data_IF_719682364181
#
_entry.id   IF_719682364181
#
_cell.length_a   1.000
_cell.length_b   1.000
_cell.length_c   1.000
_cell.angle_alpha   90.00
_cell.angle_beta   90.00
_cell.angle_gamma   90.00
#
_symmetry.space_group_name_H-M   'P 1'
#
loop_
_entity.id
_entity.type
_entity.pdbx_description
1 polymer ?
#
# COMPACT_ATOMS: atom_id res chain seq x y z
N UNK A 1 20.45 23.33 -40.44
CA UNK A 1 20.93 22.73 -39.17
C UNK A 1 20.02 22.05 -38.23
N UNK A 2 18.80 21.09 -38.01
CA UNK A 2 18.20 20.22 -37.54
C UNK A 2 19.13 19.66 -36.46
N UNK A 3 17.87 20.67 -35.06
CA UNK A 3 18.43 20.29 -33.56
C UNK A 3 18.00 18.86 -33.40
N UNK A 4 18.84 17.74 -32.89
CA UNK A 4 17.99 16.49 -32.43
C UNK A 4 18.30 16.97 -31.27
N UNK A 5 16.84 16.38 -30.55
CA UNK A 5 16.55 16.19 -29.18
C UNK A 5 17.41 14.93 -28.27
N UNK A 6 18.03 15.42 -27.75
CA UNK A 6 18.56 13.98 -26.64
C UNK A 6 17.41 13.35 -25.86
N UNK A 7 16.03 13.59 -25.82
CA UNK A 7 15.10 12.30 -25.05
C UNK A 7 14.86 11.38 -25.75
N UNK A 8 15.10 11.76 -27.05
CA UNK A 8 14.67 10.00 -27.93
C UNK A 8 15.67 9.12 -27.84
N UNK A 9 16.61 8.78 -27.15
CA UNK A 9 17.40 7.76 -26.68
C UNK A 9 17.14 6.81 -25.71
N UNK A 10 15.91 6.83 -25.21
CA UNK A 10 15.33 6.13 -23.95
C UNK A 10 15.31 4.54 -24.28
N UNK A 11 15.98 3.68 -24.16
CA UNK A 11 15.96 2.33 -23.46
C UNK A 11 15.33 2.17 -24.11
N UNK A 12 15.48 0.78 -25.40
CA UNK A 12 14.88 -0.24 -26.14
C UNK A 12 14.97 -1.40 -25.01
N UNK A 13 15.01 -1.29 -23.92
CA UNK A 13 15.37 -2.73 -22.88
C UNK A 13 14.14 -3.63 -23.88
N UNK A 14 14.65 -4.32 -24.83
CA UNK A 14 13.37 -5.50 -24.78
C UNK A 14 13.90 -6.27 -24.23
N UNK A 15 12.72 -7.03 -22.88
CA UNK A 15 13.38 -8.15 -21.78
C UNK A 15 13.62 -9.76 -22.72
N UNK A 16 14.87 -9.91 -22.72
CA UNK A 16 15.54 -11.08 -23.05
C UNK A 16 14.66 -12.19 -23.03
N UNK A 17 13.75 -12.81 -24.20
CA UNK A 17 12.81 -13.68 -23.74
C UNK A 17 12.91 -14.97 -23.07
N UNK A 18 14.23 -15.34 -22.56
CA UNK A 18 15.11 -16.62 -21.88
C UNK A 18 15.74 -16.03 -20.97
N UNK A 19 16.09 -14.86 -20.15
CA UNK A 19 16.51 -14.91 -19.21
C UNK A 19 15.69 -15.54 -17.83
N UNK A 20 15.57 -16.85 -18.09
CA UNK A 20 14.93 -17.33 -16.40
C UNK A 20 15.89 -17.21 -15.43
N UNK A 21 14.90 -15.95 -14.51
CA UNK A 21 16.02 -15.94 -13.12
C UNK A 21 16.48 -16.92 -12.51
N UNK A 22 18.05 -16.59 -12.15
CA UNK A 22 18.25 -18.26 -11.62
C UNK A 22 17.55 -18.41 -10.24
N UNK A 23 17.23 -19.35 -9.87
CA UNK A 23 16.02 -19.64 -8.82
C UNK A 23 16.81 -19.31 -7.57
N UNK A 24 17.87 -18.95 -7.52
CA UNK A 24 18.10 -18.67 -6.32
C UNK A 24 18.15 -16.96 -5.90
N UNK A 25 18.32 -16.33 -6.77
CA UNK A 25 18.25 -15.03 -6.73
C UNK A 25 16.73 -13.94 -6.59
N UNK A 26 15.55 -15.01 -6.89
CA UNK A 26 14.65 -13.82 -6.42
C UNK A 26 13.95 -14.57 -4.57
N UNK A 27 14.47 -15.74 -4.03
CA UNK A 27 14.49 -15.93 -3.12
C UNK A 27 15.40 -15.26 -2.18
N UNK A 28 16.37 -14.99 -2.90
CA UNK A 28 17.73 -14.22 -1.81
C UNK A 28 17.02 -12.80 -1.46
N UNK A 29 16.05 -11.83 -2.56
CA UNK A 29 16.05 -10.52 -2.77
C UNK A 29 14.72 -10.63 -1.65
N UNK A 30 13.65 -11.31 -2.01
CA UNK A 30 12.36 -11.66 -1.21
C UNK A 30 13.13 -11.78 0.60
N UNK A 31 13.95 -12.45 0.25
CA UNK A 31 14.36 -12.97 1.88
C UNK A 31 15.07 -11.16 2.37
N UNK A 32 15.69 -11.36 1.95
CA UNK A 32 16.62 -10.08 2.39
C UNK A 32 15.56 -8.84 2.66
N UNK A 33 14.72 -8.37 2.33
CA UNK A 33 13.55 -7.57 1.90
C UNK A 33 12.75 -8.09 3.13
N UNK A 34 12.32 -9.33 3.55
CA UNK A 34 11.19 -9.77 4.45
C UNK A 34 12.09 -9.93 5.82
N UNK A 35 13.69 -10.48 6.13
CA UNK A 35 14.12 -10.45 7.47
C UNK A 35 13.64 -9.79 7.95
N UNK A 36 14.10 -8.34 7.99
CA UNK A 36 13.87 -6.94 8.64
C UNK A 36 12.51 -7.36 9.99
N UNK A 37 11.58 -7.45 9.28
CA UNK A 37 10.13 -8.03 9.61
C UNK A 37 9.91 -9.37 10.47
N UNK A 38 10.46 -10.71 9.65
CA UNK A 38 10.78 -11.51 9.73
C UNK A 38 11.34 -12.51 10.64
N UNK A 39 13.02 -11.60 11.24
CA UNK A 39 13.82 -12.82 11.43
C UNK A 39 13.90 -13.49 12.71
N UNK A 40 14.58 -14.38 13.18
CA UNK A 40 15.00 -14.99 14.08
C UNK A 40 14.56 -13.83 15.49
N UNK A 41 13.74 -13.96 16.58
CA UNK A 41 13.20 -13.28 17.46
C UNK A 41 12.77 -12.04 17.33
N UNK A 42 12.57 -11.57 15.70
CA UNK A 42 11.46 -10.89 15.41
C UNK A 42 9.70 -10.74 14.75
N UNK A 43 9.84 -12.41 14.62
CA UNK A 43 8.81 -12.98 14.54
C UNK A 43 7.63 -12.28 15.56
N UNK A 44 7.61 -11.03 15.60
CA UNK A 44 6.53 -10.53 16.30
C UNK A 44 5.79 -10.41 15.41
N UNK A 45 4.15 -10.50 15.78
CA UNK A 45 2.88 -9.67 15.31
C UNK A 45 3.01 -8.86 14.47
N UNK A 46 2.48 -8.50 12.79
CA UNK A 46 2.85 -7.21 12.64
C UNK A 46 2.17 -6.17 13.34
N UNK A 47 2.67 -5.46 14.11
CA UNK A 47 1.80 -4.40 14.78
C UNK A 47 1.98 -2.97 14.51
N UNK A 48 0.81 -2.35 14.02
CA UNK A 48 0.38 -1.55 13.83
C UNK A 48 1.00 0.10 14.87
N UNK A 49 2.17 0.55 14.46
CA UNK A 49 3.14 1.26 15.52
C UNK A 49 2.02 2.78 15.89
N UNK A 50 2.22 2.99 17.16
CA UNK A 50 1.33 4.15 17.03
C UNK A 50 1.76 5.48 16.10
N UNK A 51 1.14 6.57 16.30
CA UNK A 51 1.44 7.70 15.31
C UNK A 51 2.57 8.24 15.98
N UNK A 52 3.57 8.62 15.42
CA UNK A 52 4.61 9.86 16.65
C UNK A 52 3.83 10.91 16.07
N UNK A 53 4.33 11.97 17.50
CA UNK A 53 4.15 13.69 17.95
C UNK A 53 4.40 14.45 16.33
N UNK A 54 5.45 14.04 15.40
CA UNK A 54 5.56 14.91 14.29
C UNK A 54 4.05 13.86 13.14
N UNK A 55 4.04 12.82 13.16
CA UNK A 55 2.96 12.41 12.35
C UNK A 55 1.51 13.00 12.60
N UNK A 56 1.30 13.52 13.92
CA UNK A 56 0.28 13.86 13.87
C UNK A 56 0.62 15.78 14.04
N UNK A 57 1.29 16.09 13.86
CA UNK A 57 1.44 17.41 14.05
C UNK A 57 1.63 18.10 12.37
N UNK A 58 2.31 16.84 11.18
CA UNK A 58 1.78 16.57 9.91
C UNK A 58 0.53 16.38 9.54
N UNK A 59 -0.35 15.80 10.65
CA UNK A 59 -1.70 15.41 9.86
C UNK A 59 -2.52 16.88 10.23
N UNK A 60 -2.55 17.71 11.15
CA UNK A 60 -2.99 19.05 11.44
C UNK A 60 -2.79 19.51 10.35
N UNK A 61 -1.61 19.57 9.91
CA UNK A 61 -1.03 20.94 8.90
C UNK A 61 -1.57 20.66 7.55
N UNK A 62 -1.73 19.24 7.53
CA UNK A 62 -2.59 18.72 5.96
C UNK A 62 -4.05 18.32 5.73
N UNK A 63 -4.39 18.40 6.77
CA UNK A 63 -6.02 17.43 7.53
C UNK A 63 -6.78 18.35 6.05
N UNK A 64 -6.85 19.30 5.76
CA UNK A 64 -7.92 19.79 5.02
C UNK A 64 -7.04 20.09 3.61
N UNK A 65 -6.65 19.91 3.21
CA UNK A 65 -5.58 19.85 1.80
C UNK A 65 -6.56 18.91 1.21
N UNK A 66 -6.84 19.04 -0.32
CA UNK A 66 -7.13 18.45 -1.07
C UNK A 66 -6.45 17.21 -1.10
N UNK A 67 -7.23 15.78 -1.46
CA UNK A 67 -6.84 14.60 -1.83
C UNK A 67 -7.45 13.99 -2.93
N UNK A 68 -6.64 13.52 -3.67
CA UNK A 68 -7.19 13.00 -5.28
C UNK A 68 -7.46 11.75 -4.91
N UNK A 69 -8.97 10.84 -4.81
CA UNK A 69 -9.38 9.84 -4.67
C UNK A 69 -9.24 8.99 -6.00
N UNK A 70 -9.16 7.58 -5.85
CA UNK A 70 -9.12 6.55 -7.04
C UNK A 70 -10.04 5.88 -6.93
N UNK A 71 -11.10 5.48 -6.08
CA UNK A 71 -12.37 4.87 -5.57
C UNK A 71 -13.22 5.53 -4.47
N UNK A 72 -14.19 6.08 -5.07
CA UNK A 72 -14.60 6.34 -5.63
C UNK A 72 -14.25 7.92 -6.08
N UNK A 73 -13.59 8.08 -7.77
CA UNK A 73 -13.08 9.10 -8.67
C UNK A 73 -13.51 10.34 -7.73
N UNK A 74 -12.70 11.21 -7.28
CA UNK A 74 -13.15 12.48 -6.21
C UNK A 74 -11.71 13.06 -5.88
N UNK A 75 -12.80 14.47 -5.20
CA UNK A 75 -11.51 14.87 -4.52
C UNK A 75 -12.04 15.21 -2.88
N UNK A 76 -11.33 14.81 -2.22
CA UNK A 76 -11.55 14.64 -0.34
C UNK A 76 -10.65 15.38 0.34
N UNK A 77 -10.55 15.24 1.48
CA UNK A 77 -9.75 15.96 2.34
C UNK A 77 -9.17 14.66 3.75
N UNK A 78 -8.40 14.32 4.06
CA UNK A 78 -7.81 13.46 5.19
C UNK A 78 -8.68 13.88 6.77
N UNK A 79 -8.89 15.22 6.93
CA UNK A 79 -10.27 15.17 7.71
C UNK A 79 -11.56 14.55 7.32
N UNK A 80 -12.18 14.91 6.28
CA UNK A 80 -13.22 14.27 6.12
C UNK A 80 -13.16 12.96 5.73
N UNK A 81 -12.33 12.22 5.26
CA UNK A 81 -11.66 10.68 5.45
C UNK A 81 -12.39 10.08 6.52
N UNK A 82 -11.31 10.42 7.86
CA UNK A 82 -11.55 9.99 9.51
C UNK A 82 -12.77 10.69 10.09
N UNK A 83 -13.40 11.24 9.83
CA UNK A 83 -14.41 11.26 9.77
C UNK A 83 -15.59 10.95 9.04
N UNK A 84 -15.49 10.51 7.92
CA UNK A 84 -16.62 9.62 7.33
C UNK A 84 -16.39 8.11 8.24
N UNK A 85 -14.94 7.81 7.99
CA UNK A 85 -14.70 6.66 8.26
C UNK A 85 -14.89 6.28 9.84
N UNK A 86 -14.97 7.60 10.84
CA UNK A 86 -15.02 6.80 12.31
C UNK A 86 -16.90 7.46 13.11
N UNK A 87 -17.42 8.02 12.02
CA UNK A 87 -18.17 9.03 12.63
C UNK A 87 -18.26 10.00 13.92
N UNK A 88 -16.93 10.41 13.79
CA UNK A 88 -16.64 10.73 15.55
C UNK A 88 -15.91 12.52 14.61
N UNK A 89 -16.18 13.81 15.25
CA UNK A 89 -15.41 14.74 15.27
C UNK A 89 -14.14 14.40 14.52
N UNK A 90 -13.73 15.42 14.19
CA UNK A 90 -11.96 15.38 13.96
C UNK A 90 -11.47 15.58 15.01
N UNK A 91 -11.32 16.52 15.52
CA UNK A 91 -10.28 16.82 16.61
C UNK A 91 -10.79 16.04 17.94
N UNK A 92 -11.46 15.32 17.79
CA UNK A 92 -11.84 13.93 18.89
C UNK A 92 -10.79 12.96 18.42
N UNK A 93 -10.89 12.40 17.13
CA UNK A 93 -10.14 11.83 16.42
C UNK A 93 -8.47 11.81 16.55
N UNK A 94 -7.82 12.70 16.49
CA UNK A 94 -6.65 13.33 16.47
C UNK A 94 -6.09 13.51 18.05
N UNK A 95 -6.67 13.63 19.32
CA UNK A 95 -6.60 13.48 20.60
C UNK A 95 -6.58 12.04 20.97
N UNK A 96 -7.32 11.42 20.47
CA UNK A 96 -7.10 9.85 20.69
C UNK A 96 -6.62 8.77 19.58
N UNK A 97 -5.71 9.44 18.82
CA UNK A 97 -5.13 8.87 17.14
C UNK A 97 -3.79 8.50 18.19
N UNK A 98 -2.91 9.55 19.07
CA UNK A 98 -1.99 9.31 20.11
C UNK A 98 -2.21 7.87 20.64
N UNK A 99 -0.51 7.10 21.62
CA UNK A 99 -0.86 5.88 22.33
C UNK A 99 -1.06 4.81 21.65
N UNK A 100 -1.58 3.93 22.44
CA UNK A 100 -1.18 2.04 21.73
C UNK A 100 -2.51 2.33 20.82
N UNK A 101 -2.20 1.89 19.67
CA UNK A 101 -3.09 1.61 18.88
C UNK A 101 -4.45 0.51 18.78
N UNK A 102 -3.87 -0.80 19.54
CA UNK A 102 -4.54 -1.57 19.74
C UNK A 102 -5.63 -1.42 21.58
N UNK A 103 -6.38 -0.13 21.81
CA UNK A 103 -6.83 0.13 22.24
C UNK A 103 -8.48 0.98 21.65
N UNK A 104 -9.31 -0.37 21.87
CA UNK A 104 -10.55 -0.02 21.19
C UNK A 104 -11.76 0.89 22.25
N UNK A 105 -11.16 1.17 23.52
CA UNK A 105 -11.70 1.84 24.26
C UNK A 105 -11.78 3.22 23.57
N UNK A 106 -10.53 3.57 23.72
CA UNK A 106 -10.31 5.50 23.31
C UNK A 106 -11.32 5.77 21.94
N UNK A 107 -10.64 5.12 20.90
CA UNK A 107 -11.41 5.29 19.49
C UNK A 107 -11.59 3.61 18.64
N UNK A 108 -12.94 3.56 18.48
CA UNK A 108 -12.96 2.10 17.73
C UNK A 108 -11.79 2.53 16.66
N UNK A 109 -11.78 1.30 16.19
CA UNK A 109 -11.03 0.98 14.43
C UNK A 109 -9.63 2.04 14.43
N UNK A 110 -9.35 2.32 15.82
CA UNK A 110 -8.18 3.22 15.57
C UNK A 110 -6.52 2.62 14.92
N UNK A 111 -6.85 1.21 14.65
CA UNK A 111 -5.56 1.21 13.87
C UNK A 111 -6.21 0.69 11.97
N UNK A 112 -6.76 1.30 12.04
CA UNK A 112 -7.69 1.15 10.52
C UNK A 112 -7.59 3.03 10.24
N UNK A 113 -7.89 4.05 11.03
CA UNK A 113 -7.36 5.33 11.78
C UNK A 113 -5.94 5.80 10.89
N UNK A 114 -5.38 5.08 12.02
CA UNK A 114 -3.65 5.48 11.41
C UNK A 114 -3.59 4.85 10.62
N UNK A 115 -3.70 3.79 9.88
CA UNK A 115 -3.65 3.33 8.32
C UNK A 115 -4.13 4.25 7.50
N UNK A 116 -5.69 5.03 7.51
CA UNK A 116 -5.59 6.15 6.71
C UNK A 116 -4.43 7.54 6.60
N UNK A 117 -4.42 7.47 8.10
CA UNK A 117 -3.03 9.13 8.11
C UNK A 117 -2.06 8.46 7.53
N UNK A 118 -1.61 7.25 7.61
CA UNK A 118 -0.13 7.53 7.10
C UNK A 118 -0.16 6.94 5.39
N UNK A 119 -1.42 6.47 5.20
CA UNK A 119 -1.78 6.57 3.34
C UNK A 119 -1.94 8.03 2.82
N UNK A 120 -2.62 8.43 3.60
CA UNK A 120 -2.90 10.10 2.76
C UNK A 120 -1.84 10.79 2.62
N UNK A 121 -0.53 10.43 3.37
CA UNK A 121 0.66 11.15 3.03
C UNK A 121 1.30 11.32 1.48
N UNK A 122 0.68 9.94 1.39
CA UNK A 122 0.83 9.80 -0.66
C UNK A 122 -0.03 10.26 -1.66
N UNK A 123 -1.04 10.31 -1.14
CA UNK A 123 -2.12 11.02 -1.89
C UNK A 123 -2.27 12.51 -2.25
N UNK A 124 -1.55 13.22 -1.14
CA UNK A 124 -0.93 14.26 -1.00
C UNK A 124 0.62 14.38 -1.92
N UNK A 125 1.50 13.72 -1.85
CA UNK A 125 3.11 13.54 -2.09
C UNK A 125 2.73 13.50 -3.44
N UNK A 126 2.16 13.54 -3.92
CA UNK A 126 2.37 13.16 -6.01
C UNK A 126 2.66 15.20 -6.30
N UNK A 127 3.29 15.78 -5.38
CA UNK A 127 3.86 17.26 -5.86
C UNK A 127 5.45 17.22 -5.76
N UNK A 128 5.74 16.42 -4.24
CA UNK A 128 7.57 16.42 -4.15
C UNK A 128 8.18 15.44 -3.51
N UNK A 129 7.39 14.46 -2.69
CA UNK A 129 8.31 13.60 -1.65
C UNK A 129 8.51 11.98 -2.40
N UNK A 130 8.11 11.65 -3.64
CA UNK A 130 8.40 10.34 -3.81
C UNK A 130 9.46 9.60 -3.64
N UNK A 131 10.65 10.69 -3.20
CA UNK A 131 11.84 10.16 -3.16
C UNK A 131 11.70 9.64 -1.32
N UNK A 132 10.43 9.76 -0.97
CA UNK A 132 10.66 9.45 0.57
C UNK A 132 9.81 8.10 1.26
N UNK A 133 9.80 7.60 0.09
CA UNK A 133 8.56 5.99 0.10
C UNK A 133 9.66 5.12 0.66
N UNK A 134 8.84 4.75 1.94
CA UNK A 134 9.75 3.31 2.01
C UNK A 134 8.76 1.91 1.96
N UNK A 135 9.63 1.10 2.46
CA UNK A 135 8.51 -0.38 2.14
C UNK A 135 7.43 -0.28 3.39
N UNK A 136 7.74 0.25 4.18
CA UNK A 136 6.92 0.11 5.53
C UNK A 136 5.57 0.92 4.41
N UNK A 137 5.94 2.29 4.72
CA UNK A 137 5.08 3.41 4.06
C UNK A 137 3.84 2.56 2.65
N UNK A 138 4.82 2.21 1.73
CA UNK A 138 4.27 1.42 0.72
C UNK A 138 3.25 0.36 1.35
N UNK A 139 3.58 -0.80 1.97
CA UNK A 139 3.10 -2.05 2.85
C UNK A 139 1.80 -1.02 3.90
N UNK A 140 2.20 -0.43 4.64
CA UNK A 140 1.01 0.66 5.21
C UNK A 140 -0.54 0.77 4.52
N UNK A 141 -0.21 1.22 3.39
CA UNK A 141 -1.13 1.97 2.09
C UNK A 141 -1.98 0.61 2.21
N UNK A 142 -1.00 -0.49 1.46
CA UNK A 142 -1.67 -1.57 1.06
C UNK A 142 -2.54 -2.17 2.25
N UNK A 143 -2.09 -2.39 3.35
CA UNK A 143 -3.33 -3.16 4.76
C UNK A 143 -3.91 -2.18 4.84
N UNK A 144 -4.12 -0.57 4.25
CA UNK A 144 -5.10 0.06 4.62
C UNK A 144 -6.39 0.14 3.67
N UNK A 145 -6.03 -0.36 2.31
CA UNK A 145 -6.84 -0.54 1.43
C UNK A 145 -7.74 -2.39 1.72
N UNK A 146 -6.83 -3.12 2.06
CA UNK A 146 -7.86 -4.11 2.55
C UNK A 146 -8.66 -3.79 3.49
N UNK A 147 -8.01 -2.86 4.74
CA UNK A 147 -8.93 -2.84 5.76
C UNK A 147 -10.56 -1.68 5.61
N UNK A 148 -10.49 -0.85 4.47
CA UNK A 148 -11.28 -0.49 3.84
C UNK A 148 -12.02 -0.78 3.23
N UNK A 149 -11.82 -2.51 2.87
CA UNK A 149 -12.73 -3.11 1.96
C UNK A 149 -13.36 -4.45 2.98
N UNK A 150 -12.97 -4.55 4.45
CA UNK A 150 -13.63 -5.27 5.33
C UNK A 150 -14.43 -3.93 6.33
N UNK A 151 -14.41 -2.64 6.29
CA UNK A 151 -14.79 -1.74 6.62
C UNK A 151 -15.86 -1.33 6.04
N UNK A 152 -15.99 -1.50 5.08
CA UNK A 152 -17.31 -1.20 4.10
C UNK A 152 -18.17 -2.50 4.10
N UNK A 153 -17.70 -3.60 4.24
CA UNK A 153 -18.53 -4.89 4.75
C UNK A 153 -18.78 -4.47 6.08
N UNK A 154 -18.67 -3.94 7.02
CA UNK A 154 -18.92 -3.99 8.48
C UNK A 154 -18.64 -5.66 8.96
N UNK A 155 -17.38 -5.85 8.56
CA UNK A 155 -16.12 -6.92 8.85
C UNK A 155 -14.86 -6.50 9.32
N UNK A 156 -15.13 -5.66 9.96
CA UNK A 156 -13.17 -5.10 10.57
C UNK A 156 -13.26 -5.69 11.64
N UNK A 157 -12.71 -6.68 12.28
CA UNK A 157 -12.16 -6.53 13.67
C UNK A 157 -12.04 -5.49 14.51
N UNK A 158 -12.70 -5.47 15.57
CA UNK A 158 -12.10 -5.20 16.58
C UNK A 158 -10.60 -5.01 16.65
N UNK A 159 -9.96 -5.78 16.80
CA UNK A 159 -8.48 -5.99 16.86
C UNK A 159 -7.90 -6.67 15.35
N UNK A 160 -7.57 -6.30 14.84
CA UNK A 160 -7.07 -6.66 13.50
C UNK A 160 -5.59 -7.80 13.58
N UNK A 161 -5.21 -7.02 14.81
CA UNK A 161 -3.93 -8.22 15.20
C UNK A 161 -4.32 -9.68 15.02
N UNK A 162 -5.44 -9.54 15.84
CA UNK A 162 -6.05 -11.20 16.80
C UNK A 162 -6.44 -12.00 15.26
N UNK A 163 -6.98 -11.30 14.48
CA UNK A 163 -7.24 -12.14 13.04
C UNK A 163 -6.14 -13.18 12.45
N UNK A 164 -6.68 -14.46 11.98
CA UNK A 164 -5.87 -15.73 11.60
C UNK A 164 -5.17 -14.72 10.48
N UNK A 165 -5.91 -13.62 9.48
CA UNK A 165 -5.46 -13.62 8.07
C UNK A 165 -4.67 -12.34 8.29
N UNK A 166 -4.48 -11.76 9.24
CA UNK A 166 -3.78 -10.40 9.66
C UNK A 166 -2.15 -10.73 9.26
N UNK A 167 -1.48 -11.26 10.09
CA UNK A 167 0.19 -11.98 9.82
C UNK A 167 -0.06 -12.35 8.62
N UNK A 168 -0.75 -13.25 8.42
CA UNK A 168 0.16 -14.02 6.76
C UNK A 168 -0.29 -12.33 5.61
N UNK A 169 -1.50 -11.55 5.72
CA UNK A 169 -1.48 -11.03 5.05
C UNK A 169 -0.24 -9.59 5.11
N UNK A 170 0.10 -8.97 5.90
CA UNK A 170 0.81 -8.36 6.07
C UNK A 170 2.64 -9.09 5.70
N UNK A 171 3.00 -10.36 5.88
CA UNK A 171 4.05 -11.19 5.23
C UNK A 171 4.03 -10.99 3.88
N UNK A 172 3.07 -11.09 3.40
CA UNK A 172 2.74 -11.16 2.05
C UNK A 172 2.86 -9.62 1.35
N UNK A 173 2.12 -8.86 2.13
CA UNK A 173 1.83 -7.33 1.45
C UNK A 173 3.77 -6.66 1.80
N UNK A 174 4.51 -6.70 2.55
CA UNK A 174 5.74 -6.22 2.86
C UNK A 174 6.56 -7.17 1.78
N UNK A 175 6.56 -8.29 0.87
CA UNK A 175 6.96 -8.82 -0.39
C UNK A 175 6.46 -7.97 -1.32
N UNK A 176 5.36 -7.51 -1.83
CA UNK A 176 4.96 -7.04 -2.59
C UNK A 176 5.27 -4.97 -2.16
N UNK A 177 5.50 -5.07 -1.40
CA UNK A 177 6.15 -3.51 -1.26
C UNK A 177 7.02 -3.20 -1.48
N UNK A 178 8.18 -4.49 -1.09
CA UNK A 178 9.18 -4.44 -1.32
C UNK A 178 10.04 -4.28 -2.82
N UNK A 179 9.12 -5.31 -3.52
CA UNK A 179 9.14 -5.29 -5.13
C UNK A 179 8.81 -3.52 -5.39
N UNK A 180 7.80 -3.12 -5.22
CA UNK A 180 7.20 -2.49 -5.26
C UNK A 180 7.93 -0.86 -5.50
N UNK A 181 8.77 -0.78 -4.24
CA UNK A 181 9.86 0.22 -3.77
C UNK A 181 11.09 0.23 -4.67
N UNK A 182 11.60 -1.31 -4.90
CA UNK A 182 12.86 -1.34 -5.92
C UNK A 182 12.23 -0.78 -7.75
N UNK A 183 11.13 -1.20 -7.82
CA UNK A 183 10.31 -0.78 -9.10
C UNK A 183 10.10 0.58 -9.40
N UNK A 184 9.56 1.61 -8.20
CA UNK A 184 9.85 2.74 -8.36
C UNK A 184 10.49 3.47 -8.18
N UNK A 185 11.75 3.11 -7.15
CA UNK A 185 13.15 3.57 -7.58
C UNK A 185 14.16 3.61 -8.02
N UNK A 186 13.41 2.53 -9.39
CA UNK A 186 14.13 2.43 -11.09
C UNK A 186 12.98 3.88 -11.70
N UNK A 187 11.56 3.51 -11.17
CA UNK A 187 11.28 3.92 -12.80
C UNK A 187 11.89 5.56 -11.97
N UNK A 188 11.58 6.26 -11.12
CA UNK A 188 12.00 7.74 -10.68
C UNK A 188 13.38 8.15 -10.81
N UNK A 189 14.19 7.22 -11.37
CA UNK A 189 15.42 7.52 -11.56
C UNK A 189 16.29 7.26 -10.22
N UNK A 190 16.39 6.89 -9.11
CA UNK A 190 16.84 7.25 -8.06
C UNK A 190 17.52 5.58 -8.11
N UNK A 191 17.80 4.88 -9.03
CA UNK A 191 18.27 3.82 -9.02
C UNK A 191 20.08 3.84 -8.82
N UNK A 192 20.61 5.19 -7.68
CA UNK A 192 21.75 5.28 -7.67
C UNK A 192 21.73 5.11 -6.65
N UNK A 193 20.87 5.98 -5.29
CA UNK A 193 20.32 6.45 -3.73
C UNK A 193 20.07 4.56 -3.63
N UNK A 194 19.46 3.24 -4.19
CA UNK A 194 19.34 2.12 -3.76
C UNK A 194 20.70 1.24 -3.24
N UNK A 195 20.65 0.94 -1.82
CA UNK A 195 21.46 0.48 -1.56
C UNK A 195 22.37 -0.77 -1.57
N UNK A 196 22.18 -1.16 -2.73
CA UNK A 196 21.94 -2.76 -3.07
C UNK A 196 22.53 -2.77 -4.30
N UNK A 197 23.85 -2.94 -4.66
CA UNK A 197 24.71 -3.14 -5.66
C UNK A 197 24.64 -5.26 -5.87
N UNK A 198 24.50 -5.75 -7.28
CA UNK A 198 24.04 -5.10 -8.41
C UNK A 198 22.52 -4.16 -8.59
N UNK A 199 22.55 -3.14 -9.08
CA UNK A 199 21.11 -2.34 -9.31
C UNK A 199 20.22 -3.39 -10.21
N UNK A 200 20.78 -3.54 -11.37
CA UNK A 200 20.21 -3.83 -12.72
C UNK A 200 20.06 -5.18 -11.92
N UNK A 201 20.46 -6.09 -12.21
CA UNK A 201 20.10 -7.35 -11.88
C UNK A 201 18.66 -7.53 -10.73
N UNK A 202 18.71 -6.47 -9.73
CA UNK A 202 17.41 -6.63 -8.94
C UNK A 202 15.87 -5.71 -9.39
N UNK A 203 16.35 -4.80 -10.21
CA UNK A 203 15.72 -4.50 -11.28
C UNK A 203 14.62 -5.40 -12.10
N UNK A 204 15.84 -5.79 -12.74
CA UNK A 204 14.71 -6.76 -13.62
C UNK A 204 14.24 -8.26 -13.26
N UNK A 205 14.49 -8.57 -11.48
CA UNK A 205 13.74 -9.09 -10.87
C UNK A 205 12.22 -8.50 -10.35
N UNK A 206 12.83 -7.36 -10.08
CA UNK A 206 11.21 -7.15 -9.27
C UNK A 206 10.18 -6.82 -10.58
N UNK A 207 11.41 -6.27 -11.66
CA UNK A 207 10.04 -6.51 -12.89
C UNK A 207 9.42 -7.30 -13.32
N UNK A 208 9.74 -8.76 -12.78
CA UNK A 208 9.66 -9.87 -13.58
C UNK A 208 8.58 -10.60 -12.48
N UNK A 209 9.05 -10.38 -10.91
CA UNK A 209 8.31 -11.05 -10.06
C UNK A 209 7.32 -10.20 -9.25
N UNK A 210 6.98 -8.79 -9.61
CA UNK A 210 6.14 -8.00 -9.04
C UNK A 210 4.77 -8.24 -9.50
N UNK A 211 4.57 -8.37 -11.14
CA UNK A 211 3.39 -8.97 -11.48
C UNK A 211 3.26 -10.49 -11.13
N UNK A 212 3.70 -11.26 -10.83
CA UNK A 212 3.47 -13.01 -10.34
C UNK A 212 3.09 -12.76 -8.91
N UNK A 213 4.13 -11.69 -7.84
CA UNK A 213 3.61 -11.25 -6.49
C UNK A 213 1.85 -10.52 -6.35
N UNK A 214 2.24 -9.67 -7.21
CA UNK A 214 0.69 -9.12 -6.93
C UNK A 214 -0.64 -10.18 -7.56
N UNK A 215 -0.44 -10.98 -8.42
CA UNK A 215 -1.25 -12.12 -8.88
C UNK A 215 -1.52 -12.82 -7.74
N UNK A 216 -0.83 -13.37 -7.31
CA UNK A 216 -0.69 -14.31 -5.85
C UNK A 216 -1.68 -13.87 -4.97
N UNK A 217 -1.31 -12.82 -4.40
CA UNK A 217 -1.38 -11.96 -3.26
C UNK A 217 -3.01 -11.69 -3.50
N UNK A 218 -3.40 -10.93 -5.17
CA UNK A 218 -4.60 -10.70 -5.15
C UNK A 218 -5.38 -12.04 -5.02
N UNK A 219 -5.17 -12.79 -5.70
CA UNK A 219 -6.14 -14.85 -5.51
C UNK A 219 -6.14 -14.81 -4.31
N UNK A 220 -5.07 -14.98 -3.26
CA UNK A 220 -5.69 -15.07 -2.13
C UNK A 220 -6.50 -14.43 -1.60
N UNK A 221 -6.26 -13.16 -1.41
CA UNK A 221 -7.31 -12.22 -1.25
C UNK A 221 -8.56 -12.31 -1.64
N UNK A 222 -8.81 -12.76 -2.77
CA UNK A 222 -10.09 -12.94 -3.28
C UNK A 222 -10.75 -14.41 -2.70
N UNK A 223 -9.64 -15.29 -2.14
CA UNK A 223 -10.25 -16.46 -2.06
C UNK A 223 -10.40 -16.36 -0.46
N UNK A 224 -10.54 -15.20 0.18
CA UNK A 224 -10.84 -15.01 1.80
C UNK A 224 -9.70 -15.14 2.75
N UNK A 225 -8.29 -15.05 1.97
CA UNK A 225 -6.99 -15.42 2.65
C UNK A 225 -7.20 -16.65 3.82
N UNK A 226 -8.06 -17.71 2.58
CA UNK A 226 -7.63 -19.31 3.29
C UNK A 226 -8.61 -19.30 4.49
N UNK A 227 -9.58 -18.16 4.84
CA UNK A 227 -10.42 -18.38 6.36
C UNK A 227 -11.06 -19.44 5.86
N UNK A 228 -11.76 -19.57 4.94
CA UNK A 228 -12.96 -20.60 4.82
C UNK A 228 -14.08 -19.51 4.53
N UNK A 229 -14.05 -18.39 5.32
CA UNK A 229 -15.46 -17.29 5.66
C UNK A 229 -15.71 -16.56 3.72
N UNK A 230 -17.17 -16.94 3.64
CA UNK A 230 -17.30 -16.34 2.56
C UNK A 230 -18.03 -14.99 2.41
N UNK A 231 -17.96 -14.48 3.50
CA UNK A 231 -18.18 -12.89 4.35
C UNK A 231 -17.24 -12.24 3.57
N UNK A 232 -15.75 -12.46 3.82
CA UNK A 232 -14.50 -12.27 3.24
C UNK A 232 -13.98 -12.01 1.76
N UNK A 233 -14.52 -13.00 2.03
CA UNK A 233 -14.37 -13.29 0.07
C UNK A 233 -15.35 -12.16 -0.70
N UNK A 234 -16.77 -12.36 -0.15
CA UNK A 234 -17.48 -11.43 -0.48
C UNK A 234 -17.43 -9.66 -0.45
N UNK A 235 -16.85 -9.87 0.49
CA UNK A 235 -16.43 -8.06 1.09
C UNK A 235 -15.44 -7.68 0.04
N UNK A 236 -14.33 -8.42 -0.31
CA UNK A 236 -12.99 -8.20 -0.86
C UNK A 236 -13.56 -8.34 -2.64
N UNK A 237 -14.58 -9.02 -2.71
CA UNK A 237 -14.76 -9.10 -4.16
C UNK A 237 -15.24 -7.89 -4.76
N UNK A 238 -16.65 -6.95 -3.63
CA UNK A 238 -17.64 -5.92 -3.94
C UNK A 238 -16.41 -4.91 -3.95
N UNK A 239 -15.59 -4.85 -3.24
CA UNK A 239 -14.69 -3.55 -3.33
C UNK A 239 -13.51 -3.56 -4.80
N UNK A 240 -13.04 -4.88 -5.28
CA UNK A 240 -12.92 -4.60 -6.80
C UNK A 240 -13.76 -4.37 -7.78
N UNK A 241 -15.13 -4.92 -7.31
CA UNK A 241 -15.71 -5.16 -8.46
C UNK A 241 -16.04 -3.12 -8.84
N UNK A 242 -16.02 -2.48 -7.45
CA UNK A 242 -17.04 -0.53 -7.46
C UNK A 242 -15.75 -0.11 -8.38
N UNK A 243 -14.39 -0.40 -8.52
CA UNK A 243 -13.71 0.53 -9.40
C UNK A 243 -14.02 -0.41 -11.17
N UNK A 244 -14.50 -1.41 -11.35
CA UNK A 244 -14.72 -1.65 -12.96
C UNK A 244 -16.17 -0.75 -13.45
N UNK A 245 -16.95 -0.73 -12.34
CA UNK A 245 -18.14 -0.10 -13.00
C UNK A 245 -18.44 0.85 -13.25
N UNK A 246 -17.22 2.40 -12.79
CA UNK A 246 -16.74 3.55 -12.91
C UNK A 246 -16.55 3.61 -15.25
N UNK A 247 -15.30 2.58 -14.79
CA UNK A 247 -14.68 2.36 -16.55
C UNK A 247 -15.67 2.84 -17.75
N UNK A 248 -17.08 1.91 -17.37
CA UNK A 248 -18.07 1.40 -18.59
C UNK A 248 -19.05 2.85 -18.43
N UNK A 249 -19.28 3.83 -18.14
CA UNK A 249 -20.41 4.35 -17.89
C UNK A 249 -19.81 5.59 -18.71
N UNK A 250 -18.71 5.74 -19.31
CA UNK A 250 -18.20 7.42 -19.95
C UNK A 250 -18.18 7.29 -21.45
N UNK A 251 -18.13 6.04 -21.57
CA UNK A 251 -18.50 5.53 -23.32
C UNK A 251 -19.58 6.65 -24.16
N UNK A 252 -21.08 6.40 -23.37
CA UNK A 252 -22.08 6.71 -24.10
C UNK A 252 -22.37 8.06 -24.05
N UNK A 253 -21.24 9.42 -23.52
CA UNK A 253 -21.90 10.75 -23.36
C UNK A 253 -21.97 11.72 -24.30
N UNK A 254 -21.34 11.25 -25.53
CA UNK A 254 -20.69 12.06 -26.64
C UNK A 254 -21.94 11.82 -27.71
N UNK A 255 -23.20 12.66 -27.63
CA UNK A 255 -23.71 12.67 -28.22
C UNK A 255 -24.21 13.83 -29.14
#
# INVERSE_FOLDING_TARGET
MRSSSPLAARLRFAPRPNAVARPGAARKLVWKAHKPHCGPGKADPFFIEPLSDEEIADLRQRARLPVVKSDPVGISTVEQDLVAASGLPFEYIVEHLTGPVDDPVSLPEKPYLVGLVRSSRFANAATAEASRMSVDSIRNAFVTVVMSCFKRAGLLPVHPHSAPWFTPLNHKLVVVASLTYIWLGFVAGHARDLPIEPVLDKIMVAYELLPVAREQVTKWVHDGFGTGDLRYKRALAMALSSGATVREGRADSAG
#
